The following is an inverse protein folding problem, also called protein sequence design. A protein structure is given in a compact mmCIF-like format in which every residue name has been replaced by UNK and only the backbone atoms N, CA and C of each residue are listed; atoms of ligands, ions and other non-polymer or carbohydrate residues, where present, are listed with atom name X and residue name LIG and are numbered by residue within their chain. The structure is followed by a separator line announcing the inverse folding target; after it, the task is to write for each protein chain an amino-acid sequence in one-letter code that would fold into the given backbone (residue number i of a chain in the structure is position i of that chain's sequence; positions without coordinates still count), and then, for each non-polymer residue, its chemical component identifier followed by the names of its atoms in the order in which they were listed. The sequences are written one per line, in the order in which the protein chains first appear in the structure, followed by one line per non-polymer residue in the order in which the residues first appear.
data_IF_506968182645
#
_entry.id   IF_506968182645
#
_cell.length_a   1.000
_cell.length_b   1.000
_cell.length_c   1.000
_cell.angle_alpha   90.00
_cell.angle_beta   90.00
_cell.angle_gamma   90.00
#
_symmetry.space_group_name_H-M   'P 1'
#
loop_
_entity.id
_entity.type
_entity.pdbx_description
1 polymer ?
#
# COMPACT_ATOMS: atom_id res chain seq x y z
N UNK A 1 11.16 -3.64 24.48
CA UNK A 1 11.85 -2.57 23.86
C UNK A 1 11.89 -2.52 22.56
N UNK A 2 13.30 -3.60 22.68
CA UNK A 2 13.98 -4.04 21.09
C UNK A 2 13.08 -4.33 19.90
N UNK A 3 11.82 -4.77 19.99
CA UNK A 3 11.06 -5.12 18.33
C UNK A 3 10.31 -3.80 18.40
N UNK A 4 10.09 -2.85 19.20
CA UNK A 4 9.74 -1.55 18.05
C UNK A 4 10.33 -0.64 17.55
N UNK A 5 12.16 -0.76 17.90
CA UNK A 5 13.11 0.31 17.16
C UNK A 5 13.11 -0.54 15.92
N UNK A 6 12.92 -1.96 16.01
CA UNK A 6 13.58 -3.34 14.48
C UNK A 6 12.44 -2.60 13.71
N UNK A 7 11.07 -2.44 14.18
CA UNK A 7 10.02 -2.15 13.01
C UNK A 7 10.19 -1.23 12.29
N UNK A 8 10.69 0.03 12.91
CA UNK A 8 10.79 1.23 12.45
C UNK A 8 11.97 0.95 11.84
N UNK A 9 13.31 0.78 12.27
CA UNK A 9 14.31 0.21 11.32
C UNK A 9 14.26 -0.28 9.73
N UNK A 10 13.25 -1.53 10.00
CA UNK A 10 12.63 -2.20 8.78
C UNK A 10 12.01 -1.41 8.66
N UNK A 11 11.32 -0.75 8.43
CA UNK A 11 10.41 0.37 7.61
C UNK A 11 11.21 1.28 6.94
N UNK A 12 12.02 1.48 7.92
CA UNK A 12 13.31 2.83 6.92
C UNK A 12 14.14 2.31 5.63
N UNK A 13 14.56 1.06 5.96
CA UNK A 13 15.57 -0.30 5.11
C UNK A 13 14.92 -0.08 3.91
N UNK A 14 13.69 -0.81 3.95
CA UNK A 14 12.93 -0.78 3.06
C UNK A 14 12.57 0.05 2.27
N UNK A 15 12.04 1.34 2.65
CA UNK A 15 11.85 2.12 1.65
C UNK A 15 13.18 3.29 1.20
N UNK A 16 14.14 2.98 1.95
CA UNK A 16 15.81 3.50 1.40
C UNK A 16 15.61 2.43 0.55
N UNK A 17 15.48 1.19 0.81
CA UNK A 17 15.65 0.12 -0.90
C UNK A 17 14.82 0.29 -1.96
N UNK A 18 13.73 0.61 -1.73
CA UNK A 18 12.35 1.29 -2.79
C UNK A 18 12.95 2.17 -3.64
N UNK A 19 13.14 3.16 -2.89
CA UNK A 19 13.87 4.44 -3.74
C UNK A 19 15.22 4.28 -4.12
N UNK A 20 16.37 3.67 -3.57
CA UNK A 20 17.55 2.79 -4.39
C UNK A 20 17.09 2.44 -5.94
N UNK A 21 16.26 1.06 -5.79
CA UNK A 21 15.71 0.33 -6.51
C UNK A 21 15.19 1.35 -7.93
N UNK A 22 14.22 1.96 -7.80
CA UNK A 22 13.53 3.19 -8.19
C UNK A 22 14.60 4.25 -9.33
N UNK A 23 15.23 4.60 -8.70
CA UNK A 23 16.64 5.91 -9.33
C UNK A 23 17.65 4.36 -10.06
N UNK A 24 17.90 3.57 -9.73
CA UNK A 24 18.45 2.20 -10.61
C UNK A 24 18.15 2.42 -11.69
N UNK A 25 16.26 1.71 -11.84
CA UNK A 25 15.76 1.58 -12.55
C UNK A 25 14.77 1.85 -14.25
N UNK A 26 14.82 3.42 -13.38
CA UNK A 26 14.45 4.36 -13.92
C UNK A 26 14.67 5.26 -14.18
N UNK A 27 15.14 5.33 -15.96
CA UNK A 27 16.20 6.08 -16.95
C UNK A 27 15.67 7.33 -17.00
N UNK A 28 14.34 8.02 -17.06
CA UNK A 28 13.54 8.98 -17.24
C UNK A 28 12.39 9.35 -16.24
N UNK A 29 12.38 10.28 -15.31
CA UNK A 29 11.29 10.01 -14.20
C UNK A 29 10.05 10.87 -15.18
N UNK A 30 9.07 10.60 -15.00
CA UNK A 30 7.54 11.09 -15.06
C UNK A 30 7.14 11.68 -13.97
N UNK A 31 5.98 12.38 -14.12
CA UNK A 31 5.81 13.46 -13.09
C UNK A 31 4.90 11.66 -11.66
N UNK A 32 4.45 10.84 -12.34
CA UNK A 32 4.16 9.66 -11.60
C UNK A 32 5.29 9.25 -10.09
N UNK A 33 6.64 8.98 -11.36
CA UNK A 33 7.97 8.91 -10.41
C UNK A 33 8.14 9.88 -8.98
N UNK A 34 7.91 11.08 -9.52
CA UNK A 34 7.93 12.15 -8.65
C UNK A 34 7.48 12.01 -7.29
N UNK A 35 6.03 11.65 -7.20
CA UNK A 35 4.83 11.61 -6.61
C UNK A 35 5.43 10.32 -6.40
N UNK A 36 5.42 8.87 -6.33
CA UNK A 36 5.82 8.04 -5.57
C UNK A 36 7.29 8.68 -4.19
N UNK A 37 8.28 9.13 -5.15
CA UNK A 37 9.04 9.91 -4.26
C UNK A 37 9.36 10.13 -3.22
N UNK A 38 8.19 11.42 -3.88
CA UNK A 38 7.72 12.57 -2.26
C UNK A 38 6.94 11.20 -1.39
N UNK A 39 6.15 10.67 -1.78
CA UNK A 39 5.34 9.67 -0.82
C UNK A 39 6.81 8.49 0.01
N UNK A 40 7.31 8.37 -0.63
CA UNK A 40 8.19 7.25 0.32
C UNK A 40 9.50 8.33 1.23
N UNK A 41 9.73 9.71 0.67
CA UNK A 41 10.10 10.66 1.68
C UNK A 41 9.14 11.31 2.85
N UNK A 42 8.19 11.98 2.84
CA UNK A 42 6.78 10.88 3.73
C UNK A 42 6.55 10.38 4.69
N UNK A 43 6.80 8.62 3.94
CA UNK A 43 7.05 7.07 4.76
C UNK A 43 8.53 7.44 5.75
N UNK A 44 9.87 8.15 5.31
CA UNK A 44 10.76 8.08 6.33
C UNK A 44 10.50 9.03 7.18
N UNK A 45 9.60 9.91 6.74
CA UNK A 45 9.34 10.84 8.09
C UNK A 45 8.94 10.50 8.93
N UNK A 46 7.45 9.68 8.57
CA UNK A 46 6.64 9.21 9.47
C UNK A 46 7.34 7.84 10.23
N UNK A 47 8.19 7.16 9.57
CA UNK A 47 9.04 6.02 10.55
C UNK A 47 9.67 6.34 11.71
N UNK A 48 10.13 7.87 11.17
CA UNK A 48 10.75 8.31 12.70
C UNK A 48 10.19 9.06 13.43
N UNK A 49 8.51 9.39 13.39
CA UNK A 49 7.79 10.33 13.93
C UNK A 49 6.43 9.65 14.50
N UNK A 50 6.57 8.38 13.72
CA UNK A 50 5.07 7.42 14.17
C UNK A 50 4.79 7.59 15.31
N UNK A 51 3.59 7.19 15.71
CA UNK A 51 2.97 6.97 17.25
C UNK A 51 3.25 5.27 17.12
N UNK A 52 3.59 5.11 18.55
CA UNK A 52 3.73 3.53 18.75
C UNK A 52 2.40 2.70 18.99
N UNK A 53 2.12 1.82 18.30
CA UNK A 53 1.06 0.81 18.75
C UNK A 53 0.58 0.73 20.38
N UNK A 54 -0.66 0.62 20.31
CA UNK A 54 -0.90 -0.40 21.43
C UNK A 54 -0.92 -1.67 20.96
N UNK A 55 -1.41 -2.23 20.20
CA UNK A 55 -1.83 -4.07 20.18
C UNK A 55 -1.03 -4.08 18.57
N UNK A 56 -0.67 -5.03 18.68
CA UNK A 56 -0.16 -5.76 17.18
C UNK A 56 -0.36 -6.77 16.83
N UNK A 57 -0.31 -7.15 15.44
CA UNK A 57 -0.41 -8.40 14.76
C UNK A 57 0.52 -8.62 14.87
N UNK A 58 0.95 -10.09 15.34
CA UNK A 58 2.38 -10.93 15.67
C UNK A 58 2.41 -11.92 14.85
N UNK A 59 1.27 -12.51 14.32
CA UNK A 59 1.37 -13.44 13.41
C UNK A 59 2.32 -14.04 12.36
N UNK A 60 2.34 -14.95 12.40
CA UNK A 60 3.51 -15.44 11.10
C UNK A 60 2.37 -15.16 9.65
N UNK A 61 1.64 -15.31 9.31
CA UNK A 61 0.48 -15.05 8.55
C UNK A 61 0.81 -13.16 7.75
N UNK A 62 0.29 -12.58 8.99
CA UNK A 62 0.62 -11.17 8.83
C UNK A 62 1.61 -10.63 8.41
N UNK A 63 2.96 -11.61 9.02
CA UNK A 63 4.48 -11.17 8.27
C UNK A 63 4.76 -11.68 6.86
N UNK A 64 4.05 -12.99 6.46
CA UNK A 64 3.78 -13.20 5.50
C UNK A 64 3.03 -12.64 4.04
N UNK A 65 2.01 -11.87 4.49
CA UNK A 65 1.33 -11.30 3.95
C UNK A 65 1.72 -9.75 3.82
N UNK A 66 2.45 -9.03 4.37
CA UNK A 66 3.35 -7.83 4.43
C UNK A 66 4.02 -8.38 3.03
N UNK A 67 5.20 -9.30 3.35
CA UNK A 67 5.82 -10.07 3.02
C UNK A 67 5.86 -10.05 1.46
N UNK A 68 5.16 -10.97 1.13
CA UNK A 68 4.41 -10.83 -0.57
C UNK A 68 4.04 -9.19 -0.78
N UNK A 69 2.93 -8.46 -0.57
CA UNK A 69 2.78 -7.12 -0.53
C UNK A 69 3.93 -6.23 -0.61
N UNK A 70 4.74 -6.66 -0.29
CA UNK A 70 6.16 -5.81 -0.99
C UNK A 70 7.57 -6.66 -1.97
N UNK A 71 7.10 -7.82 -2.00
CA UNK A 71 7.86 -8.30 -2.65
C UNK A 71 7.51 -8.21 -4.21
N UNK A 72 5.97 -8.46 -4.70
CA UNK A 72 5.07 -9.23 -5.96
C UNK A 72 5.40 -7.35 -6.76
N UNK A 73 5.60 -6.63 -6.14
CA UNK A 73 5.52 -5.29 -7.43
C UNK A 73 6.87 -5.20 -7.79
N UNK A 74 7.92 -5.68 -7.45
CA UNK A 74 9.70 -5.59 -7.46
C UNK A 74 9.41 -6.86 -8.74
N UNK A 75 9.18 -7.78 -8.18
CA UNK A 75 8.85 -9.35 -9.17
C UNK A 75 8.85 -8.96 -10.60
N UNK A 76 7.12 -8.49 -10.28
CA UNK A 76 6.34 -7.72 -11.82
C UNK A 76 7.61 -6.90 -12.34
N UNK A 77 8.48 -5.72 -12.22
CA UNK A 77 9.12 -5.18 -12.82
C UNK A 77 10.36 -5.90 -13.22
N UNK A 78 10.92 -6.58 -12.05
CA UNK A 78 12.18 -7.60 -12.87
C UNK A 78 11.37 -7.98 -13.84
N UNK A 79 10.97 -9.21 -13.87
CA UNK A 79 10.18 -10.24 -14.60
C UNK A 79 9.61 -9.54 -15.89
N UNK A 80 9.42 -8.39 -16.07
CA UNK A 80 9.29 -7.43 -17.48
C UNK A 80 10.29 -7.16 -18.16
N UNK A 81 11.38 -7.14 -17.23
CA UNK A 81 13.23 -6.67 -17.96
C UNK A 81 13.04 -8.03 -18.69
N UNK A 82 12.59 -8.82 -18.67
CA UNK A 82 13.15 -9.87 -18.98
C UNK A 82 12.27 -10.81 -20.11
N UNK A 83 11.32 -10.89 -19.99
CA UNK A 83 9.86 -11.16 -20.69
C UNK A 83 8.85 -9.58 -20.81
N UNK A 84 9.21 -8.90 -21.72
CA UNK A 84 8.50 -8.06 -22.39
C UNK A 84 6.95 -8.14 -22.32
N UNK A 85 6.19 -7.53 -21.78
CA UNK A 85 4.61 -8.02 -22.10
C UNK A 85 4.04 -7.20 -23.29
N UNK A 86 2.53 -7.44 -23.52
CA UNK A 86 1.84 -7.24 -24.44
C UNK A 86 1.24 -6.02 -23.67
N UNK A 87 1.56 -4.73 -24.84
CA UNK A 87 0.77 -3.13 -24.36
C UNK A 87 -0.32 -3.26 -25.22
N UNK A 88 -1.35 -2.83 -24.12
CA UNK A 88 -2.86 -3.01 -24.92
C UNK A 88 -3.47 -1.93 -24.38
N UNK A 89 -3.60 -0.84 -23.57
CA UNK A 89 -3.80 0.62 -23.15
C UNK A 89 -2.97 1.30 -22.58
N UNK A 90 -1.61 2.15 -22.95
CA UNK A 90 -0.67 2.32 -22.07
C UNK A 90 -1.33 3.63 -21.95
N UNK A 91 -1.99 4.46 -22.65
CA UNK A 91 -2.69 6.24 -22.02
C UNK A 91 -3.56 6.10 -20.77
N UNK A 92 -4.72 5.01 -21.06
CA UNK A 92 -5.45 4.53 -19.95
C UNK A 92 -4.99 4.18 -18.44
N UNK A 93 -4.17 3.63 -18.79
CA UNK A 93 -2.79 2.37 -17.52
C UNK A 93 -2.19 3.77 -16.95
N UNK A 94 -2.04 4.83 -17.82
CA UNK A 94 -1.27 5.84 -17.17
C UNK A 94 -1.97 6.94 -16.46
N UNK A 95 -2.96 7.23 -16.80
CA UNK A 95 -4.25 7.65 -15.64
C UNK A 95 -4.64 6.92 -14.86
N UNK A 96 -4.55 5.68 -15.02
CA UNK A 96 -4.96 5.43 -14.18
C UNK A 96 -3.47 4.92 -12.60
N UNK A 97 -2.71 4.96 -12.84
CA UNK A 97 -1.84 5.03 -12.30
C UNK A 97 -1.33 6.28 -11.51
N UNK A 98 -1.61 7.53 -12.23
CA UNK A 98 -1.38 8.46 -12.06
C UNK A 98 -2.61 8.53 -10.78
N UNK A 99 -3.92 8.96 -10.81
CA UNK A 99 -5.03 8.59 -10.07
C UNK A 99 -5.18 7.76 -8.79
N UNK A 100 -4.54 6.77 -8.95
CA UNK A 100 -3.90 5.55 -7.97
C UNK A 100 -2.74 6.63 -7.03
N UNK A 101 -1.60 6.97 -7.42
CA UNK A 101 -0.60 7.89 -6.79
C UNK A 101 -1.20 9.07 -5.69
N UNK A 102 -2.15 9.55 -6.59
CA UNK A 102 -2.81 11.01 -6.08
C UNK A 102 -3.63 10.53 -4.72
N UNK A 103 -4.34 9.45 -4.82
CA UNK A 103 -5.39 8.85 -3.83
C UNK A 103 -4.20 8.45 -2.68
N UNK A 104 -3.12 7.38 -3.03
CA UNK A 104 -2.21 7.10 -2.23
C UNK A 104 -1.46 7.91 -1.24
N UNK A 105 -0.75 9.07 -2.26
CA UNK A 105 -0.48 10.42 -1.44
C UNK A 105 -1.91 10.88 -0.49
N UNK A 106 -2.83 11.56 -0.85
CA UNK A 106 -3.79 11.88 0.15
C UNK A 106 -4.06 10.74 1.21
N UNK A 107 -4.40 9.96 1.06
CA UNK A 107 -4.57 8.44 2.48
C UNK A 107 -3.20 8.45 3.23
N UNK A 108 -2.08 8.64 2.87
CA UNK A 108 -1.17 8.15 3.47
C UNK A 108 -0.69 10.07 4.14
N UNK A 109 -1.26 11.01 3.87
CA UNK A 109 -0.89 12.51 4.61
C UNK A 109 -2.23 12.41 5.60
N UNK A 110 -3.23 11.84 5.44
CA UNK A 110 -4.73 11.41 6.31
C UNK A 110 -4.52 10.91 7.64
N UNK A 111 -3.46 9.42 6.86
CA UNK A 111 -3.04 8.55 8.41
C UNK A 111 -2.12 9.53 9.25
N UNK A 112 -0.80 10.05 8.37
CA UNK A 112 0.22 10.64 8.94
C UNK A 112 0.77 9.84 9.96
N UNK A 113 0.83 10.39 11.39
CA UNK A 113 2.13 9.55 12.35
C UNK A 113 1.06 8.13 12.69
N UNK A 114 -0.32 7.87 11.90
CA UNK A 114 -0.66 6.65 12.26
C UNK A 114 -0.44 5.27 11.32
N UNK A 115 -0.11 5.79 10.59
CA UNK A 115 0.25 4.87 9.04
C UNK A 115 1.56 4.16 9.90
N UNK A 116 1.45 2.70 9.07
CA UNK A 116 2.25 1.45 9.46
C UNK A 116 1.87 0.52 8.33
N UNK A 117 2.91 -0.33 8.28
CA UNK A 117 2.96 -1.31 7.06
C UNK A 117 2.33 -2.48 8.01
N UNK A 118 2.57 -2.82 9.05
CA UNK A 118 2.36 -3.77 10.04
C UNK A 118 0.96 -3.83 10.57
N UNK A 119 -0.58 -4.54 10.30
CA UNK A 119 -1.50 -4.14 11.37
C UNK A 119 -1.35 -3.82 12.42
N UNK A 120 -1.58 -2.74 13.22
CA UNK A 120 -1.21 -2.25 14.71
C UNK A 120 -2.38 -1.42 14.75
N UNK A 121 -3.00 -1.12 16.07
CA UNK A 121 -3.98 -0.43 16.56
C UNK A 121 -2.88 1.19 17.11
N UNK A 122 -2.76 2.13 16.23
CA UNK A 122 -1.78 3.70 16.79
C UNK A 122 -3.16 4.44 16.72
N UNK A 123 -4.02 4.16 16.18
CA UNK A 123 -5.16 5.18 16.49
C UNK A 123 -6.45 4.53 15.11
N UNK A 124 -7.44 5.74 15.26
CA UNK A 124 -8.68 5.33 13.92
C UNK A 124 -8.44 6.60 13.14
N UNK A 125 -8.48 6.46 12.03
CA UNK A 125 -9.22 7.95 11.32
C UNK A 125 -9.69 7.46 10.80
N UNK A 126 -10.87 8.72 10.55
CA UNK A 126 -12.10 8.63 9.97
C UNK A 126 -12.59 9.55 9.09
N UNK A 127 -11.36 10.70 8.47
CA UNK A 127 -11.72 11.64 8.12
C UNK A 127 -10.82 11.38 6.38
N UNK A 128 -11.30 12.52 5.59
CA UNK A 128 -10.97 12.59 4.07
C UNK A 128 -11.08 11.28 3.69
N UNK A 129 -10.51 10.61 2.91
CA UNK A 129 -10.64 9.22 1.93
C UNK A 129 -11.43 7.96 2.51
N UNK A 130 -10.73 8.15 4.23
CA UNK A 130 -11.35 7.03 5.09
C UNK A 130 -13.02 7.42 5.61
N UNK A 131 -13.36 8.36 5.11
CA UNK A 131 -15.01 8.80 5.49
C UNK A 131 -15.70 8.41 4.30
N UNK A 132 -15.18 7.83 2.88
CA UNK A 132 -15.75 7.37 2.00
C UNK A 132 -15.73 5.55 2.05
N UNK A 133 -14.63 5.10 2.56
CA UNK A 133 -14.24 3.61 2.20
C UNK A 133 -13.27 3.14 3.49
N UNK A 134 -13.30 2.22 3.78
CA UNK A 134 -12.16 1.92 5.48
C UNK A 134 -11.13 1.47 5.09
N UNK A 135 -10.89 1.66 3.70
CA UNK A 135 -9.40 1.43 3.43
C UNK A 135 -8.87 1.73 2.15
N UNK A 136 -8.85 2.98 1.78
CA UNK A 136 -8.66 3.98 0.59
C UNK A 136 -7.24 3.63 0.39
N UNK A 137 -5.62 3.51 0.86
CA UNK A 137 -4.67 3.21 0.37
C UNK A 137 -4.87 1.80 0.25
N UNK A 138 -5.55 1.02 0.45
CA UNK A 138 -5.37 -0.36 -0.53
C UNK A 138 -6.36 -0.57 -1.94
N UNK A 139 -7.18 0.76 -1.80
CA UNK A 139 -7.88 0.74 -3.12
C UNK A 139 -6.88 1.38 -3.82
N UNK A 140 -6.02 2.38 -3.57
CA UNK A 140 -5.10 2.87 -4.38
C UNK A 140 -3.92 1.69 -4.94
N UNK A 141 -3.62 0.69 -4.66
CA UNK A 141 -3.24 -0.15 -4.76
C UNK A 141 -3.31 -1.18 -5.34
N UNK A 142 -4.81 -1.75 -5.72
CA UNK A 142 -4.86 -2.07 -6.91
C UNK A 142 -5.29 -1.32 -7.93
N UNK A 143 -5.99 0.33 -7.90
CA UNK A 143 -6.31 0.89 -9.03
C UNK A 143 -4.75 1.25 -9.62
N UNK A 144 -3.63 1.03 -9.14
CA UNK A 144 -1.91 1.19 -9.40
C UNK A 144 -1.68 -0.17 -10.07
N UNK A 145 -1.82 -1.02 -9.15
CA UNK A 145 -1.87 -2.57 -10.53
C UNK A 145 -2.46 -2.78 -11.65
N UNK A 146 -3.82 -2.46 -12.02
CA UNK A 146 -4.73 -2.35 -12.72
C UNK A 146 -4.12 -1.45 -13.37
N UNK A 147 -3.67 -0.39 -13.52
CA UNK A 147 -3.05 0.52 -14.47
C UNK A 147 -1.80 -0.02 -15.32
N UNK A 148 -0.96 -0.44 -14.23
CA UNK A 148 0.05 -0.78 -14.91
C UNK A 148 -0.24 -2.04 -15.81
N UNK A 149 -0.29 -3.29 -14.87
CA UNK A 149 -1.56 -3.90 -16.05
C UNK A 149 -1.80 -3.18 -17.57
N UNK A 150 -2.01 -2.54 -17.79
CA UNK A 150 -2.97 -1.77 -18.63
C UNK A 150 -1.82 -1.55 -19.46
N UNK A 151 -1.04 -0.88 -18.82
CA UNK A 151 0.20 -0.30 -19.78
C UNK A 151 1.04 -1.71 -20.32
N UNK A 152 1.22 -2.82 -19.75
CA UNK A 152 2.19 -3.70 -20.03
C UNK A 152 1.72 -5.29 -18.80
N UNK A 153 1.03 -5.99 -19.84
CA UNK A 153 1.06 -7.33 -18.78
C UNK A 153 1.23 -8.82 -19.62
N UNK A 154 1.40 -9.47 -18.96
CA UNK A 154 1.85 -11.05 -19.19
C UNK A 154 0.72 -12.20 -18.31
N UNK A 155 1.23 -13.31 -18.48
CA UNK A 155 -0.13 -14.04 -17.36
C UNK A 155 0.90 -14.51 -16.40
N UNK A 156 2.16 -13.65 -16.36
CA UNK A 156 3.04 -14.32 -15.12
C UNK A 156 2.71 -13.00 -14.14
N UNK A 157 2.63 -11.85 -14.83
CA UNK A 157 2.83 -10.50 -13.93
C UNK A 157 1.22 -10.32 -13.32
N UNK A 158 0.05 -10.64 -13.99
CA UNK A 158 -1.33 -11.23 -13.81
C UNK A 158 -1.26 -12.04 -12.50
N UNK A 159 -0.46 -13.00 -12.30
CA UNK A 159 -0.37 -13.93 -11.38
C UNK A 159 0.03 -13.49 -10.25
N UNK A 160 1.15 -12.69 -10.51
CA UNK A 160 1.75 -12.22 -9.55
C UNK A 160 1.04 -11.10 -8.53
N UNK A 161 -0.16 -10.26 -9.58
CA UNK A 161 -0.89 -9.25 -9.08
C UNK A 161 -2.05 -10.15 -8.54
N UNK A 162 -2.50 -11.25 -8.53
CA UNK A 162 -3.37 -11.60 -8.08
C UNK A 162 -2.80 -12.27 -6.56
N UNK A 163 -1.81 -12.80 -6.55
CA UNK A 163 -1.10 -13.01 -5.37
C UNK A 163 -0.80 -11.86 -4.04
N UNK A 164 -0.63 -10.94 -5.11
CA UNK A 164 -0.80 -9.26 -4.53
C UNK A 164 -1.89 -9.27 -3.69
N UNK A 165 -3.14 -9.22 -4.48
CA UNK A 165 -4.03 -8.83 -3.74
C UNK A 165 -4.98 -9.68 -3.14
N UNK A 166 -4.28 -11.20 -3.00
CA UNK A 166 -4.51 -12.26 -1.94
C UNK A 166 -4.26 -11.88 -0.32
N UNK A 167 -3.09 -11.27 -0.49
CA UNK A 167 -2.06 -10.78 0.62
C UNK A 167 -2.98 -9.43 0.93
N UNK A 168 -3.06 -8.58 0.32
CA UNK A 168 -4.20 -7.61 0.74
C UNK A 168 -5.84 -7.48 1.33
N UNK A 169 -6.33 -8.49 0.69
CA UNK A 169 -7.23 -9.12 1.14
C UNK A 169 -7.09 -9.54 2.61
N UNK A 170 -6.67 -10.48 2.81
CA UNK A 170 -5.68 -11.11 4.13
C UNK A 170 -5.29 -9.83 5.00
N UNK A 171 -4.53 -8.92 4.43
CA UNK A 171 -4.42 -7.56 5.39
C UNK A 171 -5.22 -6.88 5.54
N UNK A 172 -6.35 -6.33 5.09
CA UNK A 172 -7.53 -6.34 5.12
C UNK A 172 -8.00 -6.53 6.28
N UNK A 173 -8.35 -7.52 6.43
CA UNK A 173 -8.99 -8.37 8.02
C UNK A 173 -8.21 -8.56 8.96
N UNK A 174 -7.12 -8.50 8.39
CA UNK A 174 -6.41 -8.27 10.32
C UNK A 174 -5.92 -7.17 10.69
N UNK A 175 -5.76 -6.03 9.70
CA UNK A 175 -5.79 -4.77 10.18
C UNK A 175 -7.44 -4.19 11.04
N UNK A 176 -8.67 -4.54 10.48
CA UNK A 176 -10.12 -5.04 11.17
C UNK A 176 -10.02 -5.50 12.58
N UNK A 177 -9.57 -6.88 12.56
CA UNK A 177 -9.56 -7.08 13.62
C UNK A 177 -8.73 -6.79 15.29
N UNK A 178 -7.70 -5.96 14.30
CA UNK A 178 -6.67 -5.13 15.49
C UNK A 178 -7.35 -3.46 15.80
N UNK A 179 -7.91 -3.10 14.75
CA UNK A 179 -8.83 -2.03 15.05
C UNK A 179 -10.24 -2.00 15.55
N UNK A 180 -10.74 -3.10 15.72
CA UNK A 180 -11.95 -3.93 16.39
C UNK A 180 -12.09 -3.62 17.79
N UNK A 181 -10.66 -3.31 18.18
CA UNK A 181 -10.27 -2.72 19.71
C UNK A 181 -10.93 -1.50 19.80
N UNK A 182 -10.14 -0.52 19.08
CA UNK A 182 -10.93 1.05 19.16
C UNK A 182 -12.38 1.11 19.60
N UNK A 183 -12.52 1.96 20.61
CA UNK A 183 -14.16 1.87 20.89
C UNK A 183 -14.83 2.44 20.18
N UNK A 184 -14.48 3.53 19.30
CA UNK A 184 -14.80 4.11 18.44
C UNK A 184 -15.05 3.27 16.76
N UNK A 185 -14.60 2.15 16.56
CA UNK A 185 -14.71 1.07 15.57
C UNK A 185 -15.91 0.61 15.12
N UNK A 186 -16.58 0.42 16.14
CA UNK A 186 -18.56 0.05 15.86
C UNK A 186 -19.09 1.28 15.24
N UNK A 187 -18.82 2.28 15.43
CA UNK A 187 -19.50 3.42 15.34
C UNK A 187 -19.11 4.04 13.66
N UNK A 188 -18.09 3.71 13.67
CA UNK A 188 -17.09 3.70 12.25
C UNK A 188 -17.73 2.87 11.38
N UNK A 189 -17.53 1.35 11.55
CA UNK A 189 -17.80 0.61 10.38
C UNK A 189 -19.73 0.82 10.05
N UNK A 190 -19.98 1.72 11.17
CA UNK A 190 -21.99 1.37 10.71
C UNK A 190 -22.13 3.29 9.25
N UNK A 191 -20.93 3.43 9.73
CA UNK A 191 -21.20 5.15 8.60
C UNK A 191 -20.61 5.15 7.94
N UNK A 192 -19.39 3.91 7.32
CA UNK A 192 -18.45 3.81 6.25
C UNK A 192 -18.39 1.75 6.05
N UNK A 193 -19.54 2.04 5.33
CA UNK A 193 -19.61 0.09 5.20
C UNK A 193 -18.91 -0.35 4.38
N UNK A 194 -17.96 0.33 3.56
CA UNK A 194 -17.28 -0.34 2.43
C UNK A 194 -16.45 0.06 2.53
N UNK A 195 -15.30 -1.41 2.04
CA UNK A 195 -13.61 -1.64 2.42
C UNK A 195 -13.13 -0.66 1.69
N UNK A 196 -13.55 -0.99 0.25
CA UNK A 196 -12.69 -0.87 -1.10
C UNK A 196 -13.85 -0.09 -1.92
N UNK A 197 -14.64 -0.70 -2.06
CA UNK A 197 -15.30 -0.09 -3.60
C UNK A 197 -16.78 0.02 -3.03
N UNK A 198 -17.57 1.03 -2.87
CA UNK A 198 -18.84 1.60 -2.71
C UNK A 198 -19.54 0.80 -3.91
N UNK A 199 -20.58 -0.25 -2.77
CA UNK A 199 -21.44 -0.68 -2.83
C UNK A 199 -20.95 -2.31 -3.72
N UNK A 200 -19.59 -2.56 -3.56
CA UNK A 200 -19.33 -3.87 -3.66
C UNK A 200 -18.83 -4.59 -2.63
N UNK A 201 -17.71 -4.10 -1.80
CA UNK A 201 -17.33 -4.46 -0.79
C UNK A 201 -16.10 -3.86 0.18
#
# INVERSE_FOLDING_TARGET
MFGRRFADLLLFCVTVTELVILFLLTPTFTITDWVYVLQHFIVLVIALTRRQPKVWDYSIASSMAVGAAYVYPYAQVIYLRWSPGYVAWPAAGLVLVTLAAGLSLVTLLTLGRLFGVRPALRGLVTSGPYGFVRHPMYLSYILADIGYNLQEWNSVTLLLVLVGWASLVYRIHAEERVLSQHAEWPAYVVLVRYRLFPGLW
#
